data_IF_858834204640
#
_entry.id   IF_858834204640
#
_cell.length_a   1.000
_cell.length_b   1.000
_cell.length_c   1.000
_cell.angle_alpha   90.00
_cell.angle_beta   90.00
_cell.angle_gamma   90.00
#
_symmetry.space_group_name_H-M   'P 1'
#
loop_
_entity.id
_entity.type
_entity.pdbx_description
1 polymer ?
#
# COMPACT_ATOMS: atom_id res chain seq x y z
N UNK A 1 0.84 8.07 7.97
CA UNK A 1 1.81 8.89 9.23
C UNK A 1 2.79 9.30 8.88
N UNK A 2 3.37 9.83 7.77
CA UNK A 2 4.59 10.94 7.80
C UNK A 2 3.72 11.80 7.84
N UNK A 3 2.61 12.15 7.16
CA UNK A 3 2.23 13.56 7.48
C UNK A 3 1.32 14.35 9.27
N UNK A 4 1.75 12.96 10.05
CA UNK A 4 1.69 13.45 11.12
C UNK A 4 2.97 12.83 11.73
N UNK A 5 3.84 13.54 11.37
CA UNK A 5 5.14 13.22 11.63
C UNK A 5 5.41 11.98 11.78
N UNK A 6 5.15 11.06 11.92
CA UNK A 6 5.11 9.60 12.48
C UNK A 6 6.39 8.66 11.49
N UNK A 7 6.56 7.66 12.05
CA UNK A 7 7.71 6.56 11.00
C UNK A 7 6.75 5.54 11.07
N UNK A 8 6.98 4.64 9.54
CA UNK A 8 6.44 3.27 9.41
C UNK A 8 6.26 2.44 10.29
N UNK A 9 5.26 1.71 11.06
CA UNK A 9 5.66 1.09 11.97
C UNK A 9 5.09 -0.82 11.73
N UNK A 10 5.07 -1.77 12.37
CA UNK A 10 4.67 -2.57 11.87
C UNK A 10 5.41 -3.76 11.30
N UNK A 11 6.42 -3.28 11.10
CA UNK A 11 8.25 -3.41 9.97
C UNK A 11 7.85 -3.38 8.57
N UNK A 12 6.72 -2.70 8.36
CA UNK A 12 6.16 -1.73 6.96
C UNK A 12 7.67 -1.56 6.03
N UNK A 13 8.76 -1.04 6.79
CA UNK A 13 9.62 -0.46 5.92
C UNK A 13 10.45 -1.80 5.52
N UNK A 14 10.40 -2.92 5.88
CA UNK A 14 10.84 -4.07 5.41
C UNK A 14 9.59 -4.97 4.64
N UNK A 15 8.64 -4.63 4.54
CA UNK A 15 7.74 -5.36 4.30
C UNK A 15 7.31 -5.00 3.01
N UNK A 16 7.14 -3.93 2.97
CA UNK A 16 6.50 -3.45 1.55
C UNK A 16 7.33 -3.15 0.52
N UNK A 17 8.96 -2.61 0.05
CA UNK A 17 9.71 -2.63 -0.66
C UNK A 17 9.70 -4.19 -0.76
N UNK A 18 9.43 -5.42 0.05
CA UNK A 18 9.45 -6.70 -0.75
C UNK A 18 8.51 -7.16 -1.73
N UNK A 19 6.62 -6.64 -1.83
CA UNK A 19 5.66 -6.70 -1.93
C UNK A 19 5.49 -5.66 -3.23
N UNK A 20 5.75 -4.37 -2.94
CA UNK A 20 5.30 -3.60 -4.72
C UNK A 20 7.05 -2.45 -4.77
N UNK A 21 8.19 -3.51 -4.69
CA UNK A 21 9.25 -3.11 -4.97
C UNK A 21 9.69 -1.51 -4.28
N UNK A 22 11.12 -1.20 -4.44
CA UNK A 22 11.64 -0.10 -3.77
C UNK A 22 11.33 1.15 -3.58
N UNK A 23 11.35 1.67 -5.25
CA UNK A 23 10.70 2.39 -5.47
C UNK A 23 9.41 3.06 -5.36
N UNK A 24 8.29 2.40 -5.54
CA UNK A 24 7.24 2.48 -5.03
C UNK A 24 6.86 2.45 -3.58
N UNK A 25 7.27 1.51 -2.89
CA UNK A 25 7.48 1.90 -1.94
C UNK A 25 7.67 3.07 -0.70
N UNK A 26 8.98 3.66 -1.29
CA UNK A 26 9.52 4.82 -0.82
C UNK A 26 8.29 6.06 -1.10
N UNK A 27 7.75 6.05 -2.54
CA UNK A 27 6.96 7.11 -3.30
C UNK A 27 5.55 6.74 -2.16
N UNK A 28 5.03 5.60 -1.75
CA UNK A 28 3.91 5.59 -0.92
C UNK A 28 3.95 5.91 1.09
N UNK A 29 5.63 5.62 0.84
CA UNK A 29 5.94 6.00 2.45
C UNK A 29 5.98 7.73 2.44
N UNK A 30 6.69 8.47 1.76
CA UNK A 30 7.34 9.96 1.85
C UNK A 30 6.16 10.73 1.35
N UNK A 31 5.25 10.26 0.16
CA UNK A 31 4.29 11.23 -0.54
C UNK A 31 3.04 11.32 0.29
N UNK A 32 2.71 9.77 0.95
CA UNK A 32 1.31 9.85 1.40
C UNK A 32 0.43 9.97 0.77
N UNK A 33 0.09 9.90 -0.46
CA UNK A 33 -0.81 10.05 -1.44
C UNK A 33 -1.85 8.00 -0.78
N UNK A 34 -3.31 8.87 -1.13
CA UNK A 34 -4.14 7.68 -1.17
C UNK A 34 -4.28 7.29 -1.98
N UNK A 35 -4.64 5.73 -2.59
CA UNK A 35 -4.60 5.21 -4.22
C UNK A 35 -6.00 4.51 -3.46
N UNK A 36 -6.41 4.40 -5.12
CA UNK A 36 -7.69 3.57 -5.27
C UNK A 36 -7.12 1.77 -5.11
N UNK A 37 -8.13 1.16 -5.26
CA UNK A 37 -8.21 -0.18 -5.13
C UNK A 37 -7.36 -1.22 -6.85
N UNK A 38 -7.99 -0.51 -7.53
CA UNK A 38 -7.31 -0.46 -9.21
C UNK A 38 -5.83 -0.25 -9.04
N UNK A 39 -5.07 1.22 -8.49
CA UNK A 39 -3.75 0.89 -8.75
C UNK A 39 -2.88 0.42 -7.18
N UNK A 40 -3.92 0.20 -6.00
CA UNK A 40 -3.68 -1.05 -5.10
C UNK A 40 -2.79 -2.78 -6.04
N UNK A 41 -3.65 -2.98 -6.56
CA UNK A 41 -3.86 -4.12 -7.04
C UNK A 41 -2.35 -3.90 -8.93
N UNK A 42 -2.52 -3.20 -9.11
CA UNK A 42 -1.57 -2.38 -10.15
C UNK A 42 -0.11 -2.79 -10.00
N UNK A 43 0.64 -1.90 -8.84
CA UNK A 43 1.44 -2.28 -8.31
C UNK A 43 1.64 -3.54 -6.97
N UNK A 44 1.19 -4.15 -6.91
CA UNK A 44 0.82 -5.82 -6.47
C UNK A 44 1.13 -5.38 -4.95
N UNK A 45 0.09 -5.00 -3.93
CA UNK A 45 -0.21 -4.50 -2.94
C UNK A 45 -1.28 -5.26 -2.46
N UNK A 46 -2.37 -5.41 -3.77
CA UNK A 46 -3.27 -6.24 -3.13
C UNK A 46 -3.60 -7.25 -4.66
N UNK A 47 -3.69 -8.61 -4.01
CA UNK A 47 -3.86 -9.48 -5.31
C UNK A 47 -5.01 -9.88 -6.10
N UNK A 48 -5.98 -9.07 -5.89
CA UNK A 48 -7.50 -9.10 -6.77
C UNK A 48 -8.24 -8.04 -5.88
N UNK A 49 -9.19 -7.83 -6.96
CA UNK A 49 -10.26 -6.29 -6.25
C UNK A 49 -11.71 -7.32 -6.85
N UNK A 50 -12.49 -6.86 -5.78
CA UNK A 50 -13.92 -7.64 -6.05
C UNK A 50 -14.86 -6.58 -5.74
N UNK A 51 -16.21 -6.60 -6.58
CA UNK A 51 -17.06 -5.87 -6.14
C UNK A 51 -16.99 -5.61 -4.75
N UNK A 52 -17.81 -4.70 -4.28
CA UNK A 52 -18.52 -4.79 -2.54
C UNK A 52 -19.34 -6.06 -2.13
N UNK A 53 -20.17 -6.16 -2.73
CA UNK A 53 -20.67 -7.77 -2.33
C UNK A 53 -20.22 -8.77 -2.45
N UNK A 54 -19.22 -9.16 -2.72
CA UNK A 54 -18.39 -10.28 -2.70
C UNK A 54 -17.07 -10.21 -1.75
N UNK A 55 -16.96 -9.63 -0.97
CA UNK A 55 -15.91 -9.41 0.15
C UNK A 55 -16.20 -9.99 1.01
N UNK A 56 -16.84 -9.77 1.14
CA UNK A 56 -17.95 -11.04 2.90
C UNK A 56 -18.59 -11.79 2.78
N UNK A 57 -18.29 -12.43 1.94
CA UNK A 57 -19.03 -13.77 1.53
C UNK A 57 -18.35 -15.37 1.97
#
# INVERSE_FOLDING_TARGET
FARRGLSLDFGGSWLLPRQVGLHRAKELALLTEVIDAAEANRIGLVNRVLPDEDLDG
#
